data_IF_712900702413
#
_entry.id   IF_712900702413
#
_cell.length_a   1.000
_cell.length_b   1.000
_cell.length_c   1.000
_cell.angle_alpha   90.00
_cell.angle_beta   90.00
_cell.angle_gamma   90.00
#
_symmetry.space_group_name_H-M   'P 1'
#
loop_
_entity.id
_entity.type
_entity.pdbx_description
1 polymer ?
#
# COMPACT_ATOMS: atom_id res chain seq x y z
N UNK A 1 -1.33 -17.78 23.20
CA UNK A 1 -2.48 -17.61 22.12
C UNK A 1 -1.46 -16.57 21.21
N UNK A 2 -1.93 -16.91 19.37
CA UNK A 2 -1.11 -16.32 18.74
C UNK A 2 -2.01 -15.86 17.66
N UNK A 3 -1.67 -13.99 17.34
CA UNK A 3 -2.95 -13.59 16.31
C UNK A 3 -2.10 -13.88 14.58
N UNK A 4 -3.19 -12.98 13.72
CA UNK A 4 -2.65 -12.92 12.31
C UNK A 4 -3.52 -11.75 12.08
N UNK A 5 -2.26 -11.01 11.51
CA UNK A 5 -2.46 -9.46 10.84
C UNK A 5 -3.25 -10.04 9.44
N UNK A 6 -4.31 -9.48 8.96
CA UNK A 6 -4.42 -10.15 7.53
C UNK A 6 -4.86 -8.69 6.92
N UNK A 7 -4.18 -8.04 6.19
CA UNK A 7 -4.52 -6.52 5.67
C UNK A 7 -5.62 -6.58 4.71
N UNK A 8 -5.89 -5.58 5.17
CA UNK A 8 -7.28 -4.40 3.43
C UNK A 8 -6.38 -3.88 3.26
N UNK A 9 -5.13 -3.15 3.71
CA UNK A 9 -4.55 -2.51 3.03
C UNK A 9 -2.84 -2.19 3.29
N UNK A 10 -2.03 -1.91 2.26
CA UNK A 10 -0.86 -1.59 2.46
C UNK A 10 -0.34 -1.27 1.72
N UNK A 11 0.62 0.07 2.42
CA UNK A 11 1.68 1.37 1.96
C UNK A 11 2.74 1.00 1.74
N UNK A 12 3.11 0.91 0.07
CA UNK A 12 4.95 0.96 0.00
C UNK A 12 4.75 2.61 -0.54
N UNK A 13 6.26 2.95 0.46
CA UNK A 13 7.03 4.27 0.40
C UNK A 13 8.89 4.17 -0.37
N UNK A 14 8.71 5.03 -0.96
CA UNK A 14 10.38 4.73 -1.84
C UNK A 14 10.50 6.20 -1.80
N UNK A 15 11.50 6.89 -0.89
CA UNK A 15 11.95 7.92 -1.12
C UNK A 15 13.24 7.81 -2.15
N UNK A 16 13.41 8.46 -3.15
CA UNK A 16 14.09 8.78 -4.20
C UNK A 16 15.23 9.93 -4.18
N UNK A 17 16.27 10.27 -4.60
CA UNK A 17 16.89 11.49 -4.73
C UNK A 17 16.59 13.04 -4.79
N UNK A 18 14.98 12.93 -5.50
CA UNK A 18 14.68 13.84 -6.45
C UNK A 18 13.63 14.44 -5.90
N UNK A 19 13.50 14.34 -4.61
CA UNK A 19 12.35 15.11 -3.53
C UNK A 19 10.88 14.71 -3.76
N UNK A 20 10.44 14.24 -4.74
CA UNK A 20 9.33 13.47 -5.23
C UNK A 20 9.73 11.84 -5.15
N UNK A 21 8.93 11.44 -4.48
CA UNK A 21 9.29 10.29 -3.78
C UNK A 21 7.92 8.99 -4.48
N UNK A 22 8.15 7.62 -4.61
CA UNK A 22 7.12 7.14 -5.11
C UNK A 22 6.24 6.21 -3.91
N UNK A 23 5.15 6.38 -4.07
CA UNK A 23 4.14 5.59 -3.01
C UNK A 23 3.17 5.22 -3.88
N UNK A 24 2.79 3.73 -3.46
CA UNK A 24 1.88 2.94 -3.93
C UNK A 24 0.91 2.63 -2.75
N UNK A 25 -0.46 2.99 -2.71
CA UNK A 25 -1.34 2.37 -2.11
C UNK A 25 -2.05 0.90 -2.54
N UNK A 26 -2.09 -0.13 -1.93
CA UNK A 26 -2.97 -1.36 -2.43
C UNK A 26 -4.14 -1.38 -1.24
N UNK A 27 -5.47 -1.53 -1.79
CA UNK A 27 -6.16 -1.83 -1.13
C UNK A 27 -7.41 -2.89 -1.27
N UNK A 28 -7.44 -3.76 -0.56
CA UNK A 28 -8.05 -4.71 -0.90
C UNK A 28 -10.19 -4.55 -0.86
N UNK A 29 -10.16 -5.33 -1.88
CA UNK A 29 -11.81 -4.78 -2.72
C UNK A 29 -12.80 -5.72 -1.62
N UNK A 30 -13.72 -5.75 -1.61
CA UNK A 30 -15.05 -6.54 -1.08
C UNK A 30 -14.92 -8.41 -1.60
N UNK A 31 -14.42 -7.70 -2.35
CA UNK A 31 -14.69 -9.37 -3.87
C UNK A 31 -13.07 -9.76 -3.44
N UNK A 32 -12.17 -9.58 -2.32
CA UNK A 32 -11.03 -10.02 -1.91
C UNK A 32 -9.93 -9.59 -3.24
N UNK A 33 -10.12 -9.33 -4.54
CA UNK A 33 -8.96 -8.63 -5.12
C UNK A 33 -8.40 -6.82 -4.85
N UNK A 34 -6.86 -7.51 -5.31
CA UNK A 34 -6.34 -6.13 -5.07
C UNK A 34 -6.39 -5.37 -5.79
N UNK A 35 -6.65 -4.25 -5.37
CA UNK A 35 -6.19 -2.47 -6.43
C UNK A 35 -4.81 -1.58 -5.87
N UNK A 36 -4.23 -0.72 -6.98
CA UNK A 36 -3.59 0.33 -6.29
C UNK A 36 -3.61 1.50 -6.89
N UNK A 37 -3.27 2.34 -6.12
CA UNK A 37 -3.12 3.70 -6.59
C UNK A 37 -1.77 4.60 -6.10
N UNK A 38 -1.12 5.38 -7.21
CA UNK A 38 0.14 5.96 -7.17
C UNK A 38 -0.16 7.05 -6.34
N UNK A 39 0.62 7.59 -5.16
CA UNK A 39 0.01 8.64 -4.52
C UNK A 39 1.21 9.82 -4.50
N UNK A 40 0.96 11.27 -4.58
CA UNK A 40 2.05 12.06 -4.67
C UNK A 40 2.57 11.56 -3.13
N UNK A 41 4.27 12.12 -3.01
CA UNK A 41 4.99 11.79 -1.90
C UNK A 41 5.97 12.50 -1.92
#
# INVERSE_FOLDING_TARGET
>A
IGYRLVPSLMDFYHANRSEIADRLEFIKGADGQWSHRRLAA
#
